data_IF_951899553815
#
_entry.id   IF_951899553815
#
_cell.length_a   1.000
_cell.length_b   1.000
_cell.length_c   1.000
_cell.angle_alpha   90.00
_cell.angle_beta   90.00
_cell.angle_gamma   90.00
#
_symmetry.space_group_name_H-M   'P 1'
#
loop_
_entity.id
_entity.type
_entity.pdbx_description
1 polymer ?
#
# COMPACT_ATOMS: atom_id res chain seq x y z
N UNK A 1 33.76 -10.08 -12.66
CA UNK A 1 33.53 -8.75 -13.33
C UNK A 1 33.33 -7.80 -12.38
N UNK A 2 34.59 -7.18 -11.73
CA UNK A 2 34.47 -6.15 -10.70
C UNK A 2 32.91 -5.75 -10.13
N UNK A 3 32.51 -6.12 -8.61
CA UNK A 3 33.26 -5.27 -7.38
C UNK A 3 33.49 -4.20 -7.86
N UNK A 4 32.86 -2.86 -8.16
CA UNK A 4 32.44 -1.34 -7.74
C UNK A 4 31.20 -0.91 -7.87
N UNK A 5 30.17 -1.71 -7.37
CA UNK A 5 28.92 -0.75 -7.45
C UNK A 5 28.94 -0.58 -5.67
N UNK A 6 29.01 0.04 -5.05
CA UNK A 6 28.66 1.30 -4.00
C UNK A 6 27.36 1.33 -4.53
N UNK A 7 26.48 0.84 -4.07
CA UNK A 7 25.66 1.47 -4.50
C UNK A 7 25.05 3.29 -3.97
N UNK A 8 25.49 4.19 -4.62
CA UNK A 8 25.07 5.46 -4.04
C UNK A 8 23.80 5.61 -4.36
N UNK A 9 22.52 4.87 -3.89
CA UNK A 9 21.27 4.74 -4.10
C UNK A 9 20.96 4.42 -2.47
N UNK A 10 19.36 4.27 -2.52
CA UNK A 10 18.61 4.01 -1.49
C UNK A 10 18.96 2.59 -1.26
N UNK A 11 19.11 1.75 0.13
CA UNK A 11 19.05 0.77 -0.20
C UNK A 11 17.81 -0.15 -0.47
N UNK A 12 17.24 -1.52 -0.59
CA UNK A 12 16.01 -1.72 -1.47
C UNK A 12 15.50 -2.28 0.33
N UNK A 13 14.03 -2.10 -0.11
CA UNK A 13 13.52 -3.27 0.95
C UNK A 13 12.40 -4.09 0.01
N UNK A 14 12.60 -5.17 0.75
CA UNK A 14 12.12 -6.25 0.37
C UNK A 14 10.69 -5.98 0.53
N UNK A 15 9.80 -6.25 -0.34
CA UNK A 15 8.21 -6.60 -0.03
C UNK A 15 7.89 -8.18 -0.52
N UNK A 16 6.89 -8.80 0.41
CA UNK A 16 6.35 -9.90 0.21
C UNK A 16 5.11 -9.67 -0.96
N UNK A 17 4.96 -9.59 -1.97
CA UNK A 17 3.99 -9.03 -2.28
C UNK A 17 2.69 -9.99 -2.89
N UNK A 18 2.93 -10.94 -2.37
CA UNK A 18 2.26 -12.46 -3.15
C UNK A 18 2.31 -12.95 -1.98
N UNK A 19 1.08 -14.02 -1.32
CA UNK A 19 1.16 -15.48 -0.61
C UNK A 19 0.25 -16.01 -1.26
N UNK A 20 0.40 -17.69 -1.39
CA UNK A 20 -0.43 -18.70 -2.05
C UNK A 20 -1.80 -18.25 -1.68
N UNK A 21 -2.49 -17.98 -2.50
CA UNK A 21 -3.89 -17.78 -2.38
C UNK A 21 -4.17 -16.52 -2.62
N UNK A 22 -3.31 -15.28 -2.59
CA UNK A 22 -3.18 -14.04 -2.74
C UNK A 22 -4.36 -13.69 -1.09
N UNK A 23 -3.89 -12.62 -0.81
CA UNK A 23 -3.93 -11.44 0.33
C UNK A 23 -5.16 -10.42 0.09
N UNK A 24 -5.26 -10.38 -1.29
CA UNK A 24 -6.09 -8.93 -1.42
C UNK A 24 -6.82 -9.32 -2.43
N UNK A 25 -8.04 -8.36 -2.64
CA UNK A 25 -9.03 -8.74 -4.05
C UNK A 25 -8.23 -8.12 -5.17
N UNK A 26 -8.49 -8.46 -6.54
CA UNK A 26 -7.87 -7.57 -7.26
C UNK A 26 -6.63 -8.19 -8.26
N UNK A 27 -6.06 -7.23 -8.84
CA UNK A 27 -4.90 -7.74 -10.16
C UNK A 27 -3.72 -7.41 -9.20
N UNK A 28 -3.68 -7.49 -8.01
CA UNK A 28 -2.20 -7.06 -6.58
C UNK A 28 -2.22 -8.66 -6.53
N UNK A 29 -3.09 -9.16 -6.11
CA UNK A 29 -3.27 -10.56 -5.18
C UNK A 29 -2.21 -11.43 -5.93
N UNK A 30 -1.37 -11.48 -7.32
CA UNK A 30 -1.15 -12.25 -7.88
C UNK A 30 -1.92 -13.72 -8.60
N UNK A 31 -3.39 -13.77 -7.99
CA UNK A 31 -3.96 -15.02 -8.28
C UNK A 31 -5.19 -14.23 -9.04
N UNK A 32 -5.36 -13.19 -9.45
CA UNK A 32 -6.79 -12.82 -10.21
C UNK A 32 -6.40 -13.91 -12.11
N UNK A 33 -7.48 -13.79 -12.07
CA UNK A 33 -8.71 -13.58 -11.61
C UNK A 33 -9.28 -14.44 -11.35
N UNK A 34 -8.81 -15.46 -10.30
CA UNK A 34 -9.58 -16.01 -9.18
C UNK A 34 -9.33 -15.04 -7.64
N UNK A 35 -10.28 -15.62 -7.12
CA UNK A 35 -10.76 -14.92 -6.14
C UNK A 35 -9.40 -15.39 -4.96
N UNK A 36 -9.04 -14.56 -4.46
CA UNK A 36 -8.37 -14.52 -2.75
C UNK A 36 -8.53 -15.57 -1.92
N UNK A 37 -7.76 -16.73 -1.45
CA UNK A 37 -8.43 -17.61 -0.45
C UNK A 37 -7.26 -17.74 0.41
N UNK A 38 -5.99 -16.40 0.67
CA UNK A 38 -5.32 -16.73 1.68
C UNK A 38 -5.99 -16.76 3.00
N UNK A 39 -6.96 -15.72 3.40
CA UNK A 39 -7.70 -15.66 4.61
C UNK A 39 -8.65 -16.60 4.88
N UNK A 40 -9.41 -17.60 4.20
CA UNK A 40 -10.46 -18.69 4.01
C UNK A 40 -9.73 -20.22 4.20
N UNK A 41 -9.01 -19.95 3.30
CA UNK A 41 -8.41 -21.91 3.26
C UNK A 41 -7.23 -21.68 3.18
N UNK A 42 -6.11 -21.07 4.07
CA UNK A 42 -4.77 -21.19 4.07
C UNK A 42 -4.25 -20.07 5.31
N UNK A 43 -5.05 -19.47 6.17
CA UNK A 43 -4.14 -18.70 7.15
C UNK A 43 -5.30 -18.81 8.27
N UNK A 44 -6.18 -20.15 8.13
CA UNK A 44 -7.08 -20.15 9.65
C UNK A 44 -6.40 -21.22 10.21
N UNK A 45 -5.80 -20.47 11.62
CA UNK A 45 -4.91 -20.83 12.48
C UNK A 45 -5.06 -22.62 12.93
N UNK A 46 -3.04 -22.20 13.18
CA UNK A 46 -2.84 -23.11 14.51
C UNK A 46 -3.98 -22.92 15.83
N UNK A 47 -5.62 -23.49 15.33
CA UNK A 47 -6.07 -23.35 16.72
C UNK A 47 -7.53 -24.50 16.87
N UNK A 48 -6.99 -25.44 16.35
CA UNK A 48 -7.82 -26.54 16.56
C UNK A 48 -6.47 -28.07 17.15
N UNK A 49 -5.60 -27.43 17.57
CA UNK A 49 -4.30 -28.47 18.03
C UNK A 49 -4.00 -29.55 16.45
N UNK A 50 -4.87 -29.66 15.38
CA UNK A 50 -4.26 -30.24 14.27
C UNK A 50 -3.16 -29.54 13.75
N UNK A 51 -2.59 -30.33 13.18
CA UNK A 51 -1.23 -29.80 12.79
C UNK A 51 -1.71 -29.58 11.16
N UNK A 52 -1.85 -28.53 10.98
CA UNK A 52 -2.09 -28.14 10.03
C UNK A 52 -1.32 -26.47 8.95
N UNK A 53 -0.89 -26.97 8.09
CA UNK A 53 0.85 -25.81 7.82
C UNK A 53 0.29 -24.25 7.80
N UNK A 54 0.65 -23.65 8.58
CA UNK A 54 0.45 -21.79 8.65
C UNK A 54 1.30 -21.79 7.34
N UNK A 55 0.76 -21.31 6.40
CA UNK A 55 1.76 -21.31 4.95
C UNK A 55 2.02 -20.00 5.39
N UNK A 56 1.39 -18.96 5.89
CA UNK A 56 1.87 -17.67 5.59
C UNK A 56 2.57 -17.09 6.46
N UNK A 57 2.19 -17.67 8.10
CA UNK A 57 3.55 -17.11 8.88
C UNK A 57 4.80 -18.61 8.54
N UNK A 58 4.74 -19.56 8.01
CA UNK A 58 6.21 -20.30 8.26
C UNK A 58 6.74 -19.47 6.34
N UNK A 59 5.85 -19.17 5.61
CA UNK A 59 6.79 -18.43 4.90
C UNK A 59 7.64 -17.04 5.03
N UNK A 60 6.78 -16.34 5.85
CA UNK A 60 7.25 -14.90 6.48
C UNK A 60 8.78 -15.49 7.59
N UNK A 61 8.41 -16.71 8.65
CA UNK A 61 9.56 -17.17 9.41
C UNK A 61 10.42 -17.81 8.53
N UNK A 62 10.17 -18.18 7.40
CA UNK A 62 11.66 -19.11 6.53
C UNK A 62 12.54 -17.89 5.85
N UNK A 63 11.74 -16.44 5.30
CA UNK A 63 12.02 -15.43 4.61
C UNK A 63 13.07 -15.09 5.90
N UNK A 64 12.36 -14.27 7.00
CA UNK A 64 13.15 -13.73 8.00
C UNK A 64 14.45 -14.23 8.70
N UNK A 65 14.22 -15.27 8.51
CA UNK A 65 15.54 -16.64 8.66
C UNK A 65 16.88 -16.49 7.78
N UNK A 66 16.24 -16.68 6.42
CA UNK A 66 16.97 -16.91 5.52
C UNK A 66 17.79 -14.98 5.15
N UNK A 67 16.83 -14.07 5.18
CA UNK A 67 17.76 -12.78 5.66
C UNK A 67 18.77 -12.62 6.86
N UNK A 68 18.37 -13.41 8.05
CA UNK A 68 19.45 -13.60 9.30
C UNK A 68 20.96 -13.96 8.29
N UNK A 69 20.64 -15.19 7.80
CA UNK A 69 21.53 -15.69 6.76
C UNK A 69 22.47 -15.27 5.99
N UNK A 70 21.76 -13.95 5.29
CA UNK A 70 22.79 -13.81 4.37
C UNK A 70 23.84 -12.46 5.08
N UNK A 71 23.35 -12.04 6.76
CA UNK A 71 24.53 -11.29 7.49
C UNK A 71 25.92 -12.02 7.71
N UNK A 72 25.99 -13.46 7.29
CA UNK A 72 27.08 -14.15 7.19
C UNK A 72 27.06 -15.13 5.93
N UNK A 73 25.93 -15.71 4.74
CA UNK A 73 26.36 -16.10 3.96
C UNK A 73 26.63 -15.43 2.34
N UNK A 74 26.15 -13.97 2.67
CA UNK A 74 26.34 -12.55 1.61
C UNK A 74 26.52 -11.64 2.65
N UNK A 75 27.49 -10.93 2.95
CA UNK A 75 27.22 -9.88 3.72
C UNK A 75 27.32 -8.24 3.06
N UNK A 76 27.18 -8.48 1.54
CA UNK A 76 27.23 -7.11 0.81
C UNK A 76 25.95 -7.23 0.35
N UNK A 77 25.38 -8.19 0.03
CA UNK A 77 23.61 -8.55 -0.15
C UNK A 77 23.11 -7.92 0.89
N UNK A 78 23.38 -8.37 2.10
CA UNK A 78 22.81 -7.91 3.52
C UNK A 78 22.90 -6.50 3.96
N UNK A 79 23.93 -6.22 3.66
CA UNK A 79 24.50 -4.68 4.17
C UNK A 79 23.69 -3.81 2.79
N UNK A 80 23.54 -4.28 1.38
CA UNK A 80 22.16 -3.31 0.51
C UNK A 80 21.15 -3.66 1.22
N UNK A 81 20.72 -4.45 1.69
CA UNK A 81 18.99 -4.52 2.00
C UNK A 81 18.72 -3.17 3.15
N UNK A 82 17.56 -2.77 3.25
CA UNK A 82 17.50 -2.08 4.17
C UNK A 82 16.05 -2.95 4.99
N UNK A 83 15.06 -3.23 4.71
CA UNK A 83 13.74 -3.07 4.45
C UNK A 83 13.07 -4.87 4.47
N UNK A 84 12.32 -5.20 5.08
CA UNK A 84 11.17 -6.01 4.88
C UNK A 84 9.91 -5.70 5.08
N UNK A 85 8.78 -6.02 4.21
CA UNK A 85 7.43 -5.65 3.98
C UNK A 85 6.96 -6.95 4.12
N UNK A 86 6.61 -7.26 5.50
CA UNK A 86 5.81 -8.82 5.67
C UNK A 86 4.91 -9.18 4.54
N UNK A 87 3.99 -8.13 4.35
CA UNK A 87 2.69 -8.37 3.62
C UNK A 87 1.98 -7.09 2.91
N UNK A 88 2.27 -7.04 1.11
CA UNK A 88 1.58 -5.90 0.62
C UNK A 88 0.00 -6.11 0.97
N UNK A 89 -0.13 -5.10 1.03
CA UNK A 89 -2.00 -4.35 1.00
C UNK A 89 -2.97 -5.88 1.47
N UNK A 90 -2.76 -6.07 3.11
CA UNK A 90 -3.39 -7.64 3.30
C UNK A 90 -5.01 -7.36 3.28
N UNK A 91 -5.96 -7.96 3.02
CA UNK A 91 -6.89 -7.60 3.20
C UNK A 91 -7.87 -6.41 2.43
N UNK A 92 -6.92 -5.89 1.31
CA UNK A 92 -7.14 -4.71 0.67
C UNK A 92 -8.79 -4.48 -0.05
N UNK A 93 -9.51 -4.25 -0.11
CA UNK A 93 -10.72 -4.03 -0.78
C UNK A 93 -10.92 -2.79 -1.75
N UNK A 94 -10.31 -2.10 -2.11
CA UNK A 94 -10.22 -0.79 -2.85
C UNK A 94 -10.59 -1.14 -4.48
N UNK A 95 -11.18 -0.51 -5.18
CA UNK A 95 -11.90 -0.99 -6.54
C UNK A 95 -12.96 -1.67 -6.92
N UNK A 96 -13.01 -2.72 -5.90
CA UNK A 96 -14.51 -3.76 -5.96
C UNK A 96 -15.83 -2.79 -5.68
N UNK A 97 -15.68 -1.46 -5.19
CA UNK A 97 -16.98 -0.76 -4.67
C UNK A 97 -17.72 -0.05 -6.15
N UNK A 98 -17.55 -0.19 -6.86
CA UNK A 98 -17.83 0.94 -8.93
C UNK A 98 -19.10 0.14 -9.27
N UNK A 99 -19.08 -1.39 -8.57
CA UNK A 99 -19.98 -2.01 -9.42
C UNK A 99 -21.40 -2.25 -8.69
N UNK A 100 -22.64 -2.31 -8.82
CA UNK A 100 -23.78 -2.76 -8.61
C UNK A 100 -24.00 -3.76 -9.57
N UNK A 101 -24.37 -5.10 -9.26
CA UNK A 101 -23.76 -5.41 -8.34
C UNK A 101 -22.66 -5.79 -7.53
N UNK A 102 -22.30 -5.93 -6.31
CA UNK A 102 -20.31 -6.20 -6.04
C UNK A 102 -20.42 -7.44 -6.41
N UNK A 103 -19.09 -7.99 -7.15
CA UNK A 103 -18.70 -9.31 -7.24
C UNK A 103 -18.68 -10.34 -6.59
N UNK A 104 -19.74 -10.75 -5.73
CA UNK A 104 -19.57 -11.79 -4.44
C UNK A 104 -18.17 -11.51 -3.62
N UNK A 105 -17.97 -10.77 -3.16
CA UNK A 105 -17.08 -10.08 -2.22
C UNK A 105 -17.96 -10.04 -0.76
N UNK A 106 -18.91 -11.11 -0.77
CA UNK A 106 -19.39 -10.29 0.85
C UNK A 106 -17.85 -10.85 1.74
N UNK A 107 -17.67 -9.51 2.28
CA UNK A 107 -16.33 -9.49 3.11
C UNK A 107 -16.02 -10.76 4.08
N UNK A 108 -17.26 -11.49 4.69
CA UNK A 108 -17.23 -12.33 5.63
C UNK A 108 -16.97 -13.67 4.75
N UNK A 109 -17.18 -13.97 3.53
CA UNK A 109 -16.14 -14.99 2.45
C UNK A 109 -15.10 -14.87 2.41
N UNK A 110 -14.25 -13.86 1.66
CA UNK A 110 -13.47 -13.23 1.16
C UNK A 110 -12.37 -13.00 2.70
N UNK A 111 -12.69 -12.51 3.69
CA UNK A 111 -12.25 -12.55 4.77
C UNK A 111 -13.30 -12.47 6.17
N UNK A 112 -13.19 -13.68 6.47
CA UNK A 112 -13.79 -14.06 7.40
C UNK A 112 -13.37 -13.68 8.86
N UNK A 113 -14.22 -13.41 9.87
CA UNK A 113 -13.89 -12.67 11.47
C UNK A 113 -13.14 -13.71 11.68
N UNK A 114 -12.33 -13.24 12.40
CA UNK A 114 -11.41 -14.04 13.79
C UNK A 114 -12.47 -15.24 14.52
N UNK A 115 -12.47 -16.01 14.97
CA UNK A 115 -13.10 -17.17 15.79
C UNK A 115 -13.59 -16.23 17.22
N UNK A 116 -14.67 -16.35 17.54
CA UNK A 116 -15.11 -15.03 18.52
C UNK A 116 -14.21 -15.49 20.11
N UNK A 117 -13.73 -16.46 20.10
CA UNK A 117 -12.91 -16.89 21.48
C UNK A 117 -11.19 -15.80 21.16
N UNK A 118 -11.09 -16.21 20.52
CA UNK A 118 -9.48 -15.62 19.86
C UNK A 118 -10.03 -14.01 19.18
N UNK A 119 -10.68 -13.47 18.48
CA UNK A 119 -10.95 -12.07 18.69
C UNK A 119 -11.29 -11.49 20.11
N UNK A 120 -12.00 -12.18 21.14
CA UNK A 120 -12.54 -11.57 22.35
C UNK A 120 -10.84 -11.23 23.30
N UNK A 121 -10.18 -12.35 23.09
CA UNK A 121 -8.49 -11.79 23.37
C UNK A 121 -7.78 -11.17 22.90
N UNK A 122 -7.90 -11.30 21.68
CA UNK A 122 -6.79 -10.32 20.92
C UNK A 122 -7.40 -8.73 21.10
N UNK A 123 -8.65 -8.29 21.31
CA UNK A 123 -9.37 -7.36 20.95
C UNK A 123 -9.38 -6.57 23.16
N UNK A 124 -8.77 -7.54 24.04
CA UNK A 124 -8.79 -7.42 25.43
C UNK A 124 -7.16 -6.98 25.38
N UNK A 125 -6.51 -7.85 24.59
CA UNK A 125 -4.81 -7.65 24.64
C UNK A 125 -4.65 -6.07 23.97
N UNK A 126 -5.12 -5.83 22.74
CA UNK A 126 -5.22 -4.48 22.34
C UNK A 126 -5.71 -3.29 22.98
N UNK A 127 -6.70 -3.82 23.26
CA UNK A 127 -7.39 -2.41 23.96
C UNK A 127 -7.40 -1.95 25.57
N UNK A 128 -6.20 -3.23 26.15
CA UNK A 128 -6.34 -3.22 27.07
C UNK A 128 -5.13 -2.59 28.08
N UNK A 129 -4.59 -1.64 27.17
CA UNK A 129 -3.64 -0.78 27.54
C UNK A 129 -3.73 0.60 27.03
N UNK A 130 -5.56 0.92 26.92
CA UNK A 130 -6.00 2.26 26.56
C UNK A 130 -5.85 3.77 27.28
N UNK A 131 -5.68 3.13 28.92
CA UNK A 131 -5.74 3.87 29.89
C UNK A 131 -6.48 4.85 29.70
N UNK A 132 -6.77 6.25 30.89
CA UNK A 132 -7.96 6.92 30.84
C UNK A 132 -7.82 7.92 29.69
N UNK A 133 -6.65 8.62 28.99
CA UNK A 133 -6.69 9.42 28.42
C UNK A 133 -7.59 8.81 26.75
N UNK A 134 -8.30 9.62 26.75
CA UNK A 134 -9.21 9.69 25.05
C UNK A 134 -8.54 9.16 23.78
N UNK A 135 -8.18 7.70 23.92
CA UNK A 135 -7.63 7.34 22.84
C UNK A 135 -8.35 6.33 22.28
N UNK A 136 -8.55 6.19 20.59
CA UNK A 136 -9.12 5.36 20.09
C UNK A 136 -8.94 3.93 20.68
N UNK A 137 -10.37 2.90 20.29
CA UNK A 137 -9.99 1.65 20.80
C UNK A 137 -10.56 1.23 19.15
N UNK A 138 -9.91 -0.06 19.40
CA UNK A 138 -9.73 -1.04 18.51
C UNK A 138 -11.22 -1.71 17.97
N UNK A 139 -12.19 -1.56 17.27
CA UNK A 139 -13.81 -1.93 17.04
C UNK A 139 -13.39 -3.89 16.58
N UNK A 140 -14.40 -4.06 17.07
CA UNK A 140 -14.29 -5.55 16.78
C UNK A 140 -14.96 -5.53 15.33
N UNK A 141 -14.62 -6.59 14.59
CA UNK A 141 -14.96 -6.80 12.46
C UNK A 141 -13.66 -7.55 12.27
N UNK A 142 -14.10 -7.77 11.46
CA UNK A 142 -12.92 -8.94 9.97
C UNK A 142 -11.66 -8.45 9.88
N UNK A 143 -11.32 -7.11 10.40
CA UNK A 143 -9.92 -6.32 9.80
C UNK A 143 -8.90 -6.73 11.25
N UNK A 144 -9.75 -7.49 12.25
CA UNK A 144 -9.09 -8.22 13.36
C UNK A 144 -8.02 -9.49 12.60
N UNK A 145 -8.38 -10.48 11.93
CA UNK A 145 -7.84 -11.06 11.28
C UNK A 145 -6.49 -10.51 10.71
N UNK A 146 -6.36 -9.69 9.75
CA UNK A 146 -5.44 -8.74 9.21
C UNK A 146 -4.59 -8.22 10.69
N UNK A 147 -5.10 -7.90 11.40
CA UNK A 147 -4.26 -7.00 12.18
C UNK A 147 -3.56 -8.05 13.17
N UNK A 148 -4.33 -9.20 13.29
CA UNK A 148 -3.59 -10.20 14.40
C UNK A 148 -2.67 -10.74 13.51
N UNK A 149 -2.58 -11.11 12.37
CA UNK A 149 -1.48 -11.58 11.40
C UNK A 149 -0.49 -10.78 11.28
N UNK A 150 -0.72 -9.34 11.00
CA UNK A 150 0.51 -8.29 11.17
C UNK A 150 1.49 -8.47 12.67
N UNK A 151 0.41 -8.70 13.79
CA UNK A 151 1.26 -8.70 14.89
C UNK A 151 2.03 -9.55 15.23
N UNK A 152 1.52 -10.86 14.62
CA UNK A 152 2.46 -12.18 14.92
C UNK A 152 3.86 -11.97 13.64
N UNK A 153 3.40 -11.39 12.65
CA UNK A 153 4.84 -10.70 11.72
C UNK A 153 5.65 -9.84 12.75
N UNK A 154 4.88 -8.65 13.46
CA UNK A 154 6.13 -7.98 14.25
C UNK A 154 7.09 -8.60 14.87
N UNK A 155 5.83 -9.49 16.17
CA UNK A 155 6.44 -10.07 16.74
C UNK A 155 7.97 -10.95 16.17
N UNK A 156 7.34 -12.01 15.28
CA UNK A 156 8.38 -13.02 14.28
C UNK A 156 9.66 -11.76 14.21
N UNK A 157 9.59 -10.78 13.41
CA UNK A 157 10.66 -9.67 13.26
C UNK A 157 11.10 -9.39 14.62
N UNK A 158 10.76 -9.26 15.78
CA UNK A 158 11.44 -8.78 17.09
C UNK A 158 11.79 -9.67 17.84
N UNK A 159 11.39 -10.49 17.35
CA UNK A 159 12.49 -11.79 17.99
C UNK A 159 13.64 -12.24 16.85
N UNK A 160 13.34 -11.90 15.76
CA UNK A 160 14.91 -12.04 15.13
C UNK A 160 16.16 -11.58 15.24
N UNK A 161 17.06 -11.54 14.70
CA UNK A 161 18.23 -10.92 14.86
C UNK A 161 18.48 -9.37 14.23
N UNK A 162 17.07 -9.34 13.04
CA UNK A 162 17.37 -8.83 11.69
C UNK A 162 16.99 -6.60 12.48
N UNK A 163 16.35 -6.96 13.73
CA UNK A 163 16.38 -5.30 14.29
C UNK A 163 17.58 -4.51 14.70
N UNK A 164 17.88 -5.85 15.28
CA UNK A 164 19.90 -5.49 15.90
C UNK A 164 20.91 -5.19 15.29
N UNK A 165 20.58 -5.61 13.84
CA UNK A 165 21.58 -5.64 12.56
C UNK A 165 21.17 -4.48 11.77
N UNK A 166 20.12 -3.31 12.48
CA UNK A 166 19.93 -2.52 11.76
C UNK A 166 18.54 -2.62 10.55
N UNK A 167 17.67 -3.66 10.46
CA UNK A 167 16.90 -3.77 9.33
C UNK A 167 15.54 -3.19 9.52
N UNK A 168 14.82 -2.71 8.74
CA UNK A 168 13.61 -2.82 9.45
C UNK A 168 12.38 -3.40 9.04
N UNK A 169 11.05 -3.55 9.75
CA UNK A 169 10.30 -3.90 9.26
C UNK A 169 8.98 -2.69 8.34
N UNK A 170 8.93 -2.52 7.63
CA UNK A 170 7.33 -1.66 6.56
C UNK A 170 6.22 -2.64 7.44
N UNK A 171 5.45 -2.06 7.72
CA UNK A 171 3.76 -2.69 8.10
C UNK A 171 2.76 -2.23 7.22
N UNK A 172 2.47 -2.55 5.91
CA UNK A 172 2.01 -2.28 5.47
C UNK A 172 -0.01 -2.40 5.97
N UNK A 173 -0.65 -1.58 6.25
CA UNK A 173 -1.83 -1.49 6.07
C UNK A 173 -3.21 -0.50 5.40
N UNK A 174 -3.50 -1.00 4.96
CA UNK A 174 -4.57 -0.40 3.41
C UNK A 174 -5.97 0.24 4.47
N UNK A 175 -6.23 1.05 4.02
CA UNK A 175 -7.57 1.95 5.11
C UNK A 175 -8.95 1.29 4.96
N UNK A 176 -9.09 0.49 3.39
CA UNK A 176 -10.34 0.06 2.57
C UNK A 176 -10.47 -1.19 3.78
N UNK A 177 -9.53 -2.07 4.40
CA UNK A 177 -9.39 -2.78 5.69
C UNK A 177 -10.36 -2.06 6.72
N UNK A 178 -10.89 -1.38 6.58
CA UNK A 178 -11.68 -1.33 7.42
C UNK A 178 -13.33 -0.88 7.01
N UNK A 179 -14.43 -1.58 7.56
CA UNK A 179 -16.17 -1.12 6.91
C UNK A 179 -16.33 0.38 7.30
N UNK A 180 -17.14 0.91 7.21
CA UNK A 180 -17.45 1.80 7.62
C UNK A 180 -18.27 1.35 8.47
N UNK A 181 -19.16 0.37 8.70
CA UNK A 181 -19.74 0.15 10.02
C UNK A 181 -18.70 -0.37 11.45
N UNK A 182 -17.78 -0.56 11.04
CA UNK A 182 -16.35 -0.92 11.82
C UNK A 182 -15.81 0.17 12.38
N UNK A 183 -16.65 1.66 11.82
CA UNK A 183 -15.41 2.38 12.20
C UNK A 183 -15.94 3.36 13.12
N UNK A 184 -15.13 4.11 14.33
CA UNK A 184 -16.17 5.10 15.42
C UNK A 184 -17.09 6.46 14.17
N UNK A 185 -18.29 6.71 14.47
CA UNK A 185 -18.99 7.34 14.29
C UNK A 185 -18.09 8.61 13.20
N UNK A 186 -18.64 8.94 12.44
CA UNK A 186 -18.02 10.01 11.50
C UNK A 186 -17.52 11.49 12.15
N UNK A 187 -16.69 11.84 12.38
CA UNK A 187 -16.82 13.59 12.57
C UNK A 187 -17.32 13.86 11.09
N UNK A 188 -18.40 14.87 11.50
CA UNK A 188 -19.04 15.80 10.00
C UNK A 188 -18.26 16.27 8.80
N UNK A 189 -17.51 16.26 9.33
CA UNK A 189 -16.73 17.19 8.41
C UNK A 189 -15.16 16.82 8.18
N UNK A 190 -14.77 15.65 7.45
CA UNK A 190 -13.29 15.15 7.10
C UNK A 190 -13.10 14.32 5.69
N UNK A 191 -14.56 14.06 4.81
CA UNK A 191 -13.80 12.52 3.91
C UNK A 191 -13.40 13.30 2.54
N UNK A 192 -12.23 13.60 2.45
CA UNK A 192 -11.57 13.75 1.15
C UNK A 192 -10.47 12.62 1.12
N UNK A 193 -11.28 11.61 0.95
CA UNK A 193 -10.78 10.02 0.79
C UNK A 193 -9.61 9.70 2.02
N UNK A 194 -9.28 10.11 3.02
CA UNK A 194 -8.20 9.87 3.79
C UNK A 194 -9.12 9.77 5.04
N UNK A 195 -9.57 8.85 5.29
CA UNK A 195 -10.36 7.96 6.46
C UNK A 195 -9.77 7.98 7.63
N UNK A 196 -9.53 9.10 8.46
CA UNK A 196 -9.18 9.72 9.63
C UNK A 196 -9.57 8.61 10.51
N UNK A 197 -10.73 8.19 10.65
CA UNK A 197 -11.44 7.03 11.61
C UNK A 197 -10.89 5.89 11.50
N UNK A 198 -10.53 5.28 10.19
CA UNK A 198 -9.57 4.13 10.03
C UNK A 198 -8.00 4.34 10.59
N UNK A 199 -7.05 5.60 10.16
CA UNK A 199 -6.45 5.94 10.59
C UNK A 199 -5.74 6.20 12.05
N UNK A 200 -7.40 6.31 12.83
CA UNK A 200 -7.32 6.33 14.10
C UNK A 200 -7.10 5.23 15.02
N UNK A 201 -7.77 3.97 14.19
CA UNK A 201 -7.86 2.75 14.36
C UNK A 201 -6.34 1.78 14.71
N UNK A 202 -5.92 2.41 12.92
CA UNK A 202 -4.88 1.78 12.77
C UNK A 202 -3.56 2.34 13.72
N UNK A 203 -3.17 3.89 14.07
CA UNK A 203 -2.56 4.34 15.00
C UNK A 203 -3.08 3.78 16.42
N UNK A 204 -4.02 3.35 17.08
CA UNK A 204 -4.11 2.86 18.03
C UNK A 204 -3.67 1.09 18.46
N UNK A 205 -4.18 0.04 17.18
CA UNK A 205 -3.34 -0.89 16.94
C UNK A 205 -1.89 -1.08 17.12
N UNK A 206 -1.61 0.19 16.31
CA UNK A 206 0.21 0.47 15.62
C UNK A 206 0.85 0.22 16.89
N UNK A 207 0.21 1.43 17.96
CA UNK A 207 0.79 1.65 19.64
C UNK A 207 0.87 0.40 19.93
N UNK A 208 -0.62 -0.54 20.04
CA UNK A 208 -0.07 -1.83 20.68
C UNK A 208 0.70 -2.94 20.64
N UNK A 209 0.59 -2.89 19.01
CA UNK A 209 1.73 -4.08 18.40
C UNK A 209 3.19 -3.66 18.63
N UNK A 210 3.79 -2.10 18.91
CA UNK A 210 4.65 -1.94 19.13
C UNK A 210 5.35 -1.26 19.96
N UNK A 211 6.23 -0.78 20.74
CA UNK A 211 7.32 0.21 21.57
C UNK A 211 7.64 1.40 20.68
N UNK A 212 7.12 2.06 22.00
CA UNK A 212 7.77 3.58 21.33
C UNK A 212 9.50 3.84 20.95
N UNK A 213 10.31 3.12 21.28
CA UNK A 213 11.94 3.00 20.88
C UNK A 213 12.53 1.85 19.56
N UNK A 214 11.13 0.96 18.95
CA UNK A 214 11.06 0.42 18.23
C UNK A 214 10.49 1.00 17.33
N UNK A 215 9.41 1.99 17.25
CA UNK A 215 8.80 3.15 16.04
C UNK A 215 10.02 3.75 15.74
N UNK A 216 10.77 4.28 16.77
CA UNK A 216 11.64 5.51 16.33
C UNK A 216 12.87 4.85 15.77
N UNK A 217 13.05 3.69 15.44
CA UNK A 217 14.20 2.67 14.82
C UNK A 217 13.98 1.36 13.63
N UNK A 218 13.42 0.35 14.04
CA UNK A 218 13.20 -0.14 13.22
C UNK A 218 11.67 -0.47 12.99
N UNK A 219 10.38 0.06 13.46
CA UNK A 219 9.15 -0.43 12.93
C UNK A 219 8.66 1.17 12.36
N UNK A 220 8.56 0.54 10.65
CA UNK A 220 8.17 1.76 10.14
C UNK A 220 6.12 1.15 9.82
N UNK A 221 5.63 2.34 9.88
CA UNK A 221 3.76 1.86 9.79
C UNK A 221 4.14 2.23 8.11
N UNK A 222 3.65 1.58 7.52
CA UNK A 222 3.49 1.59 5.72
C UNK A 222 1.68 2.11 5.64
N UNK A 223 1.23 3.17 5.12
CA UNK A 223 0.06 3.32 4.17
C UNK A 223 0.42 3.70 2.99
N UNK A 224 -0.20 3.20 1.98
CA UNK A 224 -0.33 3.61 0.32
C UNK A 224 -1.24 4.52 0.02
N UNK A 225 -1.06 5.29 -0.89
CA UNK A 225 -2.07 6.82 -1.13
C UNK A 225 -1.94 6.78 -2.18
N UNK A 226 -2.64 6.83 -2.83
CA UNK A 226 -3.17 7.52 -4.23
C UNK A 226 -4.56 7.79 -4.35
N UNK A 227 -4.75 9.22 -5.23
CA UNK A 227 -5.14 10.48 -6.18
C UNK A 227 -6.07 9.38 -6.77
N UNK A 228 -5.74 8.61 -7.44
CA UNK A 228 -6.51 7.75 -8.41
C UNK A 228 -7.74 6.97 -7.70
N UNK A 229 -7.97 6.73 -7.14
CA UNK A 229 -8.95 5.53 -6.46
C UNK A 229 -9.78 6.84 -5.83
N UNK A 230 -9.69 8.08 -5.36
CA UNK A 230 -10.53 8.92 -4.40
C UNK A 230 -11.63 9.74 -5.35
N UNK A 231 -12.75 9.91 -4.75
CA UNK A 231 -13.89 10.23 -4.60
C UNK A 231 -13.49 11.77 -5.13
N UNK A 232 -12.72 12.55 -4.06
CA UNK A 232 -12.77 13.95 -4.00
C UNK A 232 -11.33 14.06 -4.72
N UNK A 233 -10.30 13.37 -5.10
CA UNK A 233 -9.06 13.62 -5.40
C UNK A 233 -8.89 13.36 -6.71
N UNK A 234 -9.68 12.99 -7.22
CA UNK A 234 -9.61 12.55 -8.93
C UNK A 234 -9.64 13.33 -9.57
N UNK A 235 -8.95 13.20 -10.46
CA UNK A 235 -9.41 14.60 -11.91
C UNK A 235 -9.23 13.53 -13.09
N UNK A 236 -9.68 14.13 -14.42
CA UNK A 236 -10.19 13.71 -15.10
C UNK A 236 -10.41 14.15 -16.69
N UNK A 237 -9.95 13.68 -17.76
CA UNK A 237 -9.94 14.47 -18.86
C UNK A 237 -11.55 15.64 -19.56
N UNK A 238 -12.37 15.02 -18.87
CA UNK A 238 -13.74 15.59 -18.65
C UNK A 238 -13.82 16.48 -17.83
N UNK A 239 -13.52 16.47 -16.69
CA UNK A 239 -14.04 16.80 -15.03
C UNK A 239 -15.42 16.07 -14.43
N UNK A 240 -16.34 17.14 -14.05
CA UNK A 240 -17.43 15.88 -13.41
C UNK A 240 -18.30 15.52 -14.24
N UNK A 241 -18.82 14.46 -14.17
CA UNK A 241 -19.20 13.18 -13.33
C UNK A 241 -18.14 12.60 -12.80
N UNK A 242 -17.37 12.26 -13.37
CA UNK A 242 -16.23 11.28 -13.70
C UNK A 242 -14.53 11.73 -12.55
N UNK A 243 -14.75 13.31 -12.81
CA UNK A 243 -13.57 13.46 -11.79
C UNK A 243 -13.94 14.88 -11.28
N UNK A 244 -13.19 15.27 -10.12
CA UNK A 244 -13.41 16.16 -9.32
C UNK A 244 -12.80 17.81 -9.99
N UNK A 245 -11.52 17.48 -11.23
CA UNK A 245 -11.39 18.71 -11.83
C UNK A 245 -10.93 17.79 -13.21
N UNK A 246 -11.47 18.95 -14.29
CA UNK A 246 -10.81 18.36 -15.54
C UNK A 246 -9.27 19.04 -15.74
N UNK A 247 -8.86 18.45 -16.83
CA UNK A 247 -7.18 18.37 -17.41
C UNK A 247 -7.22 19.91 -17.38
N UNK A 248 -7.72 20.19 -18.38
CA UNK A 248 -8.05 21.32 -18.90
C UNK A 248 -8.08 22.57 -18.44
N UNK A 249 -8.63 21.94 -16.53
CA UNK A 249 -8.97 23.43 -15.47
C UNK A 249 -7.88 23.63 -15.10
N UNK A 250 -6.95 24.62 -15.45
CA UNK A 250 -5.36 24.92 -14.45
C UNK A 250 -6.37 25.14 -13.05
N UNK A 251 -7.23 26.59 -12.81
CA UNK A 251 -7.99 27.13 -11.58
C UNK A 251 -8.62 25.46 -10.65
N UNK A 252 -10.05 24.84 -11.54
CA UNK A 252 -10.28 24.15 -10.59
C UNK A 252 -8.95 22.74 -9.80
N UNK A 253 -8.53 22.62 -10.62
CA UNK A 253 -7.20 21.46 -10.38
C UNK A 253 -6.27 22.08 -9.24
N UNK A 254 -6.06 23.41 -9.35
CA UNK A 254 -5.23 23.86 -8.21
C UNK A 254 -5.98 23.72 -7.23
N UNK A 255 -7.13 23.97 -7.03
CA UNK A 255 -8.08 24.21 -6.01
C UNK A 255 -8.18 23.10 -5.41
N UNK A 256 -8.63 21.74 -6.30
CA UNK A 256 -8.90 20.50 -5.36
C UNK A 256 -7.43 19.94 -5.35
N UNK A 257 -6.64 20.05 -5.68
CA UNK A 257 -5.49 19.52 -5.60
C UNK A 257 -5.05 20.34 -3.93
N UNK A 258 -4.73 21.53 -4.11
CA UNK A 258 -4.41 22.20 -3.11
C UNK A 258 -5.24 21.34 -1.30
N UNK A 259 -6.11 21.01 -1.85
CA UNK A 259 -6.79 19.90 -0.51
C UNK A 259 -6.51 18.57 -0.53
N UNK A 260 -6.13 18.19 -1.33
CA UNK A 260 -5.67 16.52 -1.24
C UNK A 260 -4.27 16.39 -1.23
N UNK A 261 -3.60 17.33 -1.53
CA UNK A 261 -2.06 17.08 -1.39
C UNK A 261 -1.27 17.39 0.04
N UNK A 262 -2.41 17.12 1.01
CA UNK A 262 -1.96 17.52 2.45
C UNK A 262 -2.46 16.18 3.12
N UNK A 263 -2.71 14.71 2.56
CA UNK A 263 -2.75 13.56 2.94
C UNK A 263 -1.89 12.92 4.03
N UNK A 264 -0.54 13.49 4.42
CA UNK A 264 0.16 13.01 4.53
C UNK A 264 0.44 13.90 6.28
N UNK A 265 0.70 15.29 5.93
CA UNK A 265 0.53 16.37 6.83
C UNK A 265 -0.75 16.72 7.67
N UNK A 266 -1.57 16.19 7.14
CA UNK A 266 -3.08 16.97 7.81
C UNK A 266 -4.24 15.42 8.11
N UNK A 267 -3.84 14.49 7.61
CA UNK A 267 -4.41 13.16 7.84
C UNK A 267 -3.43 11.96 8.48
N UNK A 268 -2.44 11.34 7.81
CA UNK A 268 -1.49 10.56 8.34
C UNK A 268 -0.32 10.62 9.55
N UNK A 269 0.17 11.37 9.02
CA UNK A 269 1.09 11.54 10.37
C UNK A 269 0.18 12.32 11.80
N UNK A 270 -1.16 13.00 11.71
CA UNK A 270 -1.28 13.58 12.85
C UNK A 270 -2.19 12.20 13.61
N UNK A 271 -2.76 11.44 12.93
CA UNK A 271 -4.07 10.87 13.23
C UNK A 271 -3.30 9.79 14.26
N UNK A 272 -2.24 9.28 13.67
CA UNK A 272 -0.80 7.89 14.28
C UNK A 272 -0.37 8.56 15.39
N UNK A 273 0.41 10.24 15.33
CA UNK A 273 0.54 10.56 16.28
C UNK A 273 0.01 11.05 17.87
N UNK A 274 -0.88 11.07 17.00
CA UNK A 274 -2.77 11.20 18.51
C UNK A 274 -2.60 10.19 19.00
N UNK A 275 -1.81 8.90 18.12
CA UNK A 275 -2.09 7.34 18.99
C UNK A 275 -0.60 6.98 19.82
N UNK A 276 0.34 7.64 19.17
CA UNK A 276 1.60 6.98 19.02
C UNK A 276 2.86 7.57 19.99
N UNK A 277 2.15 9.14 20.10
CA UNK A 277 3.26 10.33 20.34
C UNK A 277 3.85 10.31 19.17
N UNK A 278 4.93 11.70 19.12
CA UNK A 278 5.97 11.88 18.45
C UNK A 278 7.10 11.40 17.75
N UNK A 279 7.55 11.49 16.48
CA UNK A 279 8.41 11.24 15.88
C UNK A 279 9.09 9.57 15.58
N UNK A 280 7.97 9.06 15.60
CA UNK A 280 7.93 7.51 14.59
C UNK A 280 7.98 7.65 13.25
N UNK A 281 8.56 6.88 12.78
CA UNK A 281 8.28 6.51 11.02
C UNK A 281 7.68 5.84 10.51
N UNK A 282 7.14 6.76 9.58
CA UNK A 282 6.23 6.10 8.65
C UNK A 282 6.73 6.47 7.45
N UNK A 283 6.12 5.37 6.41
CA UNK A 283 6.03 5.33 4.83
C UNK A 283 4.72 5.28 4.22
N UNK A 284 4.74 5.73 2.74
CA UNK A 284 4.16 5.09 2.11
C UNK A 284 4.70 4.88 0.87
N UNK A 285 5.04 3.07 0.91
CA UNK A 285 5.80 2.43 0.39
C UNK A 285 5.13 2.11 -1.41
N UNK A 286 3.97 2.59 -1.44
CA UNK A 286 3.62 3.14 -2.92
C UNK A 286 2.41 4.33 -2.87
N UNK A 287 3.19 5.16 -3.98
CA UNK A 287 2.36 6.52 -4.61
C UNK A 287 2.53 6.61 -5.89
N UNK A 288 1.50 7.37 -6.71
CA UNK A 288 2.08 7.80 -8.31
C UNK A 288 1.31 9.18 -8.58
N UNK A 289 1.57 9.61 -9.87
CA UNK A 289 0.86 10.57 -10.36
C UNK A 289 -0.57 10.41 -11.00
N UNK A 290 -0.96 9.29 -10.37
CA UNK A 290 -2.30 9.17 -11.40
C UNK A 290 -3.23 9.80 -10.82
N UNK A 291 -4.29 10.44 -11.56
CA UNK A 291 -5.49 11.18 -11.26
C UNK A 291 -6.49 10.21 -11.23
N UNK A 292 -6.81 9.00 -11.85
CA UNK A 292 -8.19 8.62 -11.90
C UNK A 292 -6.95 7.18 -12.40
N UNK A 293 -8.10 6.28 -11.88
CA UNK A 293 -7.95 4.21 -11.82
C UNK A 293 -8.29 4.21 -13.64
N UNK A 294 -9.32 4.67 -14.03
CA UNK A 294 -9.37 4.36 -15.41
C UNK A 294 -8.64 5.31 -16.15
N UNK A 295 -7.76 4.24 -17.48
CA UNK A 295 -6.67 5.14 -17.71
C UNK A 295 -7.99 6.15 -19.26
N UNK A 296 -8.98 5.55 -19.28
CA UNK A 296 -9.54 6.62 -20.75
C UNK A 296 -9.95 8.17 -19.87
N UNK A 297 -9.93 7.79 -18.31
CA UNK A 297 -10.31 9.58 -17.77
C UNK A 297 -8.94 10.14 -17.62
N UNK A 298 -7.91 9.23 -16.83
CA UNK A 298 -6.61 10.35 -16.38
C UNK A 298 -5.93 11.50 -17.10
N UNK A 299 -5.40 12.09 -16.41
CA UNK A 299 -5.21 13.64 -16.64
C UNK A 299 -3.50 12.95 -17.42
N UNK A 300 -3.17 13.27 -18.32
CA UNK A 300 -1.47 12.64 -18.70
C UNK A 300 -0.41 13.97 -19.44
N UNK A 301 -1.02 15.02 -18.95
CA UNK A 301 -0.89 16.15 -19.36
C UNK A 301 0.63 16.36 -18.48
N UNK A 302 1.36 17.15 -19.25
CA UNK A 302 2.63 17.19 -18.34
C UNK A 302 2.57 18.50 -16.93
N UNK A 303 1.61 19.21 -17.21
CA UNK A 303 1.31 20.11 -15.86
C UNK A 303 0.53 19.43 -14.61
N UNK A 304 -0.48 18.71 -14.90
CA UNK A 304 -1.00 18.14 -14.14
C UNK A 304 -0.30 17.11 -13.36
N UNK A 305 0.34 16.04 -13.98
CA UNK A 305 1.47 15.00 -13.24
C UNK A 305 2.47 15.90 -12.50
N UNK A 306 3.09 16.93 -13.31
CA UNK A 306 4.05 17.78 -12.33
C UNK A 306 3.79 18.11 -11.22
N UNK A 307 2.13 18.88 -10.54
CA UNK A 307 1.29 18.78 -10.10
C UNK A 307 1.22 18.19 -8.57
N UNK A 308 1.03 17.15 -9.15
CA UNK A 308 0.83 15.78 -8.27
C UNK A 308 2.18 15.09 -7.88
N UNK A 309 3.08 15.29 -8.48
CA UNK A 309 4.35 14.64 -8.28
C UNK A 309 4.98 15.26 -7.11
N UNK A 310 4.90 16.81 -7.48
CA UNK A 310 5.75 18.00 -6.57
C UNK A 310 4.93 17.93 -5.62
N UNK A 311 3.65 17.82 -5.09
CA UNK A 311 2.78 18.50 -4.33
C UNK A 311 3.15 17.41 -3.23
N UNK A 312 2.76 16.35 -3.56
CA UNK A 312 2.94 14.99 -2.54
C UNK A 312 4.03 14.39 -1.91
N UNK A 313 5.39 14.86 -2.88
CA UNK A 313 6.92 14.79 -2.29
C UNK A 313 6.60 15.86 -1.27
N UNK A 314 6.40 17.22 -1.39
CA UNK A 314 6.54 18.56 -0.68
C UNK A 314 5.84 18.04 0.60
N UNK A 315 4.94 17.52 0.68
CA UNK A 315 3.41 17.31 1.46
C UNK A 315 4.22 16.45 2.67
N UNK A 316 4.60 15.16 1.98
CA UNK A 316 5.18 13.82 2.97
C UNK A 316 6.65 14.34 3.44
N UNK A 317 7.62 14.75 2.88
CA UNK A 317 8.65 15.93 3.37
C UNK A 317 8.49 16.78 4.20
N UNK A 318 7.34 17.40 4.57
CA UNK A 318 7.10 18.54 5.67
C UNK A 318 6.47 17.59 6.75
N UNK A 319 5.82 16.09 6.28
CA UNK A 319 5.41 15.62 7.87
C UNK A 319 5.82 14.12 7.83
N UNK A 320 7.67 14.52 7.42
CA UNK A 320 8.54 13.13 7.82
C UNK A 320 7.58 12.02 7.64
N UNK A 321 7.10 11.75 5.93
CA UNK A 321 7.01 10.52 5.79
C UNK A 321 7.45 10.05 4.76
N UNK A 322 8.39 9.03 4.32
CA UNK A 322 9.14 8.10 3.18
C UNK A 322 8.25 8.32 1.94
N UNK A 323 8.73 8.23 1.04
CA UNK A 323 7.85 7.99 -0.32
C UNK A 323 8.79 6.92 -1.06
N UNK A 324 8.13 5.52 -1.83
CA UNK A 324 7.91 5.29 -2.53
C UNK A 324 7.53 5.13 -4.12
N UNK A 325 7.88 4.99 -5.23
CA UNK A 325 7.63 5.68 -6.01
C UNK A 325 6.72 4.16 -6.22
N UNK A 326 5.49 3.90 -7.02
CA UNK A 326 4.84 2.78 -8.09
C UNK A 326 4.61 3.11 -9.14
N UNK A 327 5.48 2.86 -10.30
CA UNK A 327 6.52 2.18 -10.05
C UNK A 327 7.82 2.70 -10.70
N UNK A 328 9.35 2.22 -10.67
CA UNK A 328 10.59 2.65 -11.44
C UNK A 328 10.21 2.89 -12.83
N UNK A 329 9.65 1.75 -13.51
CA UNK A 329 9.35 1.44 -14.94
C UNK A 329 8.17 0.76 -15.12
N UNK A 330 7.64 1.27 -16.24
CA UNK A 330 6.41 0.50 -16.90
C UNK A 330 6.06 0.67 -18.38
N UNK A 331 7.33 -0.44 -19.03
CA UNK A 331 7.68 -0.77 -20.39
C UNK A 331 6.02 -0.63 -21.37
N UNK A 332 4.95 -1.56 -20.72
CA UNK A 332 4.26 -1.69 -21.21
C UNK A 332 2.53 -1.36 -20.94
N UNK A 333 2.67 -0.05 -20.57
CA UNK A 333 1.94 0.51 -19.46
C UNK A 333 0.78 1.24 -20.34
N UNK A 334 0.85 0.95 -21.79
CA UNK A 334 -0.10 1.62 -22.35
C UNK A 334 -0.30 3.51 -21.63
N UNK A 335 -1.21 3.80 -21.70
CA UNK A 335 -1.43 5.50 -21.75
C UNK A 335 -1.45 5.68 -19.79
N UNK A 336 -1.47 4.40 -19.15
CA UNK A 336 -0.78 4.50 -17.59
C UNK A 336 0.91 4.92 -17.73
N UNK A 337 1.57 4.87 -18.27
CA UNK A 337 2.81 5.03 -18.38
C UNK A 337 3.72 6.23 -18.02
N UNK A 338 2.51 7.28 -18.38
CA UNK A 338 3.14 8.55 -17.77
C UNK A 338 3.24 9.32 -16.19
N UNK A 339 2.10 8.30 -15.67
CA UNK A 339 1.80 8.13 -14.31
C UNK A 339 2.08 7.78 -13.43
N UNK A 340 2.32 6.60 -14.14
CA UNK A 340 2.54 4.91 -13.04
C UNK A 340 4.33 4.60 -13.33
N UNK A 341 4.96 5.42 -14.59
CA UNK A 341 6.12 4.89 -14.49
C UNK A 341 6.98 6.58 -14.02
N UNK A 342 7.75 6.21 -13.09
CA UNK A 342 8.77 7.46 -12.31
C UNK A 342 9.49 7.42 -13.68
N UNK A 343 10.29 6.58 -14.56
CA UNK A 343 11.43 6.92 -15.09
C UNK A 343 10.44 7.83 -16.20
N UNK A 344 9.62 7.26 -16.74
CA UNK A 344 8.70 7.75 -17.92
C UNK A 344 8.53 9.30 -17.57
N UNK A 345 7.92 9.35 -16.25
CA UNK A 345 7.32 10.88 -16.12
C UNK A 345 8.65 11.85 -15.51
N UNK A 346 9.71 11.49 -15.70
CA UNK A 346 11.01 12.38 -15.24
C UNK A 346 11.64 12.43 -16.82
N UNK A 347 11.51 11.59 -17.58
CA UNK A 347 11.49 12.23 -19.30
C UNK A 347 10.57 13.09 -19.72
N UNK A 348 9.34 13.01 -19.37
CA UNK A 348 8.04 14.13 -19.60
C UNK A 348 8.49 15.06 -19.15
N UNK A 349 9.00 14.97 -17.79
CA UNK A 349 9.17 16.45 -16.87
C UNK A 349 10.51 17.16 -17.71
N UNK A 350 11.49 16.62 -18.41
CA UNK A 350 12.87 16.82 -18.68
C UNK A 350 14.14 16.93 -18.22
N UNK A 351 13.78 15.68 -17.04
CA UNK A 351 14.96 15.17 -16.18
C UNK A 351 15.99 14.87 -16.67
N UNK A 352 15.38 13.57 -17.62
CA UNK A 352 15.98 12.16 -18.15
C UNK A 352 15.97 12.42 -19.63
N UNK A 353 17.00 12.55 -20.07
CA UNK A 353 16.96 12.02 -21.84
C UNK A 353 16.84 11.01 -22.43
N UNK A 354 15.86 10.31 -21.51
CA UNK A 354 15.16 9.16 -22.13
C UNK A 354 14.06 8.07 -21.64
N UNK A 355 13.25 7.67 -22.14
CA UNK A 355 11.79 7.51 -21.78
C UNK A 355 12.02 6.11 -20.82
N UNK A 356 11.02 5.46 -20.30
CA UNK A 356 10.88 4.26 -20.36
C UNK A 356 11.86 3.35 -21.39
N UNK A 357 12.40 2.35 -21.59
CA UNK A 357 13.31 1.43 -22.57
C UNK A 357 12.05 1.26 -23.82
N UNK A 358 12.38 1.99 -24.87
CA UNK A 358 11.27 1.87 -26.05
C UNK A 358 10.39 0.87 -26.52
N UNK A 359 9.46 1.73 -26.97
CA UNK A 359 8.18 0.32 -27.16
C UNK A 359 8.76 -0.47 -27.81
N UNK A 360 8.60 -1.89 -27.79
CA UNK A 360 8.17 -3.36 -28.05
C UNK A 360 7.15 -2.56 -28.10
N UNK A 361 6.60 -1.98 -29.50
CA UNK A 361 5.19 -1.99 -30.24
C UNK A 361 5.20 -3.52 -30.61
N UNK A 362 4.18 -3.84 -30.20
CA UNK A 362 3.72 -5.49 -30.38
C UNK A 362 4.24 -5.54 -31.83
N UNK A 363 4.96 -5.73 -32.19
CA UNK A 363 6.01 -5.55 -33.48
C UNK A 363 5.25 -5.19 -34.69
N UNK A 364 5.46 -4.49 -35.34
CA UNK A 364 5.50 -3.72 -36.55
C UNK A 364 4.47 -4.82 -37.16
N UNK A 365 2.90 -4.73 -37.63
CA UNK A 365 2.74 -6.18 -37.79
C UNK A 365 3.23 -6.95 -39.20
N UNK A 366 3.85 -7.70 -38.79
CA UNK A 366 4.93 -8.45 -40.17
C UNK A 366 3.03 -9.19 -40.49
N UNK A 367 2.29 -8.75 -41.81
CA UNK A 367 1.85 -9.36 -42.05
C UNK A 367 1.92 -10.63 -42.58
N UNK A 368 1.57 -11.86 -42.27
CA UNK A 368 1.79 -13.21 -43.20
C UNK A 368 0.76 -12.84 -44.62
N UNK A 369 1.61 -13.44 -45.77
CA UNK A 369 1.51 -13.56 -47.07
C UNK A 369 -0.15 -14.34 -46.99
N UNK A 370 -1.47 -12.93 -47.36
CA UNK A 370 -2.64 -13.18 -48.01
C UNK A 370 -3.47 -12.31 -46.94
N UNK A 371 -3.00 -11.71 -46.00
CA UNK A 371 -3.94 -10.96 -44.94
C UNK A 371 -4.76 -9.74 -45.68
N UNK A 372 -5.92 -10.04 -45.58
CA UNK A 372 -6.81 -8.37 -46.45
C UNK A 372 -6.49 -7.03 -45.77
N UNK A 373 -6.34 -6.22 -46.55
CA UNK A 373 -6.46 -4.78 -46.52
C UNK A 373 -6.84 -4.17 -45.54
N UNK A 374 -8.41 -3.98 -45.24
CA UNK A 374 -9.21 -4.14 -44.39
C UNK A 374 -9.31 -4.72 -43.39
N UNK A 375 -8.61 -3.35 -42.03
CA UNK A 375 -8.52 -3.63 -40.75
C UNK A 375 -9.48 -4.23 -39.96
N UNK A 376 -10.52 -4.82 -40.48
CA UNK A 376 -11.79 -5.33 -39.87
C UNK A 376 -11.71 -6.19 -39.07
N UNK A 377 -11.26 -6.08 -37.91
CA UNK A 377 -11.59 -7.24 -36.58
C UNK A 377 -13.35 -7.25 -36.26
#
# INVERSE_FOLDING_TARGET
RSRDEKTDGIPPAKDIHTYPGGTSVGTFSGVWPRYARFWSDGDAPALDGTAETDVGRDTLKSIVSWLESLAVSDPAAFEGLRALSPMNEPGHLAGLYDGDPPIRTDRETYLPPLPRDVAKKYLAEVNGKLGNKGRTAVPDGNHLRVLYWLNDAVETFRGSKLPGLGKELHVNIHESLFAPDDLPDPAPDADYGDNTNAMSVVGSWWRSATRPDERKTWAVLDVHHYHAWGTECSGTVEGAPSGRFACGDAGERKEVTSRCLSWASGVYRPAIEAECEGGLRLASAEFSAGTHHSVRHACNDASTLRLMLEGQVADARGADVELFWWSWKLPYGGAFRRAWSLRHLLYVLGVLGSPDEGPFHCGDHVRPPGEPEDASI
#
